data_IF_432882623074
#
_entry.id   IF_432882623074
#
_cell.length_a   1.000
_cell.length_b   1.000
_cell.length_c   1.000
_cell.angle_alpha   90.00
_cell.angle_beta   90.00
_cell.angle_gamma   90.00
#
_symmetry.space_group_name_H-M   'P 1'
#
loop_
_entity.id
_entity.type
_entity.pdbx_description
1 polymer ?
2 non-polymer ?
3 water ?
#
# COMPACT_ATOMS: atom_id res chain seq x y z
N UNK A 1 -7.12 25.30 -6.88
CA UNK A 1 -7.86 24.11 -7.39
C UNK A 1 -9.33 24.44 -7.58
N UNK A 2 -9.99 23.79 -8.55
CA UNK A 2 -11.42 24.08 -8.75
C UNK A 2 -12.18 23.67 -7.49
N UNK A 3 -13.24 24.40 -7.19
CA UNK A 3 -14.08 24.13 -6.03
C UNK A 3 -14.80 22.78 -6.14
N UNK A 4 -15.12 22.38 -7.37
CA UNK A 4 -15.77 21.10 -7.60
C UNK A 4 -15.28 20.50 -8.91
N UNK A 5 -15.31 19.18 -8.98
CA UNK A 5 -14.87 18.43 -10.15
C UNK A 5 -15.79 17.23 -10.34
N UNK A 6 -16.10 16.92 -11.60
CA UNK A 6 -16.93 15.76 -11.93
C UNK A 6 -16.42 15.24 -13.25
N UNK A 7 -15.60 14.18 -13.21
CA UNK A 7 -15.01 13.64 -14.42
C UNK A 7 -16.05 13.07 -15.37
N UNK A 8 -17.28 12.87 -14.88
CA UNK A 8 -18.34 12.36 -15.75
C UNK A 8 -18.64 13.43 -16.81
N UNK A 9 -18.53 14.70 -16.41
CA UNK A 9 -18.79 15.82 -17.31
C UNK A 9 -17.74 15.96 -18.42
N UNK A 10 -16.63 15.25 -18.27
CA UNK A 10 -15.58 15.31 -19.27
C UNK A 10 -15.57 14.03 -20.10
N UNK A 11 -16.63 13.23 -19.96
CA UNK A 11 -16.72 12.00 -20.72
C UNK A 11 -15.59 11.02 -20.40
N UNK A 12 -15.07 11.06 -19.18
CA UNK A 12 -13.97 10.17 -18.77
C UNK A 12 -14.38 9.00 -17.88
N UNK A 13 -15.68 8.83 -17.65
CA UNK A 13 -16.17 7.74 -16.81
C UNK A 13 -17.14 6.82 -17.58
N UNK A 14 -16.87 5.53 -17.57
CA UNK A 14 -17.72 4.57 -18.27
C UNK A 14 -18.94 4.23 -17.42
N UNK A 15 -19.86 3.43 -17.98
CA UNK A 15 -21.05 3.01 -17.25
C UNK A 15 -20.71 2.30 -15.95
N UNK A 16 -21.61 2.39 -14.97
CA UNK A 16 -21.44 1.71 -13.70
C UNK A 16 -21.58 0.21 -13.99
N UNK A 17 -20.69 -0.59 -13.41
CA UNK A 17 -20.69 -2.03 -13.62
C UNK A 17 -21.26 -2.73 -12.40
N UNK A 18 -21.67 -3.99 -12.58
CA UNK A 18 -22.24 -4.79 -11.52
C UNK A 18 -21.31 -6.00 -11.27
N UNK A 19 -20.64 -6.00 -10.12
CA UNK A 19 -19.70 -7.07 -9.81
C UNK A 19 -20.35 -8.38 -9.39
N UNK A 20 -21.60 -8.32 -8.93
CA UNK A 20 -22.28 -9.53 -8.51
C UNK A 20 -21.68 -10.14 -7.27
N UNK A 21 -21.73 -11.47 -7.19
CA UNK A 21 -21.21 -12.16 -6.04
C UNK A 21 -19.71 -12.45 -6.09
N UNK A 22 -18.98 -11.73 -6.92
CA UNK A 22 -17.54 -11.93 -7.02
C UNK A 22 -16.88 -10.69 -6.43
N UNK A 23 -15.95 -10.88 -5.49
CA UNK A 23 -15.30 -9.75 -4.84
C UNK A 23 -14.23 -9.14 -5.72
N UNK A 24 -14.66 -8.55 -6.83
CA UNK A 24 -13.73 -7.95 -7.78
C UNK A 24 -13.73 -6.42 -7.75
N UNK A 25 -14.22 -5.84 -6.66
CA UNK A 25 -14.25 -4.39 -6.55
C UNK A 25 -12.89 -3.78 -6.91
N UNK A 26 -11.82 -4.42 -6.45
CA UNK A 26 -10.47 -3.92 -6.70
C UNK A 26 -10.22 -3.85 -8.19
N UNK A 27 -10.67 -4.85 -8.94
CA UNK A 27 -10.46 -4.87 -10.37
C UNK A 27 -11.24 -3.75 -11.07
N UNK A 28 -12.48 -3.54 -10.63
CA UNK A 28 -13.32 -2.50 -11.22
C UNK A 28 -12.71 -1.14 -10.88
N UNK A 29 -12.20 -1.00 -9.66
CA UNK A 29 -11.59 0.27 -9.26
C UNK A 29 -10.40 0.55 -10.17
N UNK A 30 -9.54 -0.44 -10.37
CA UNK A 30 -8.37 -0.25 -11.21
C UNK A 30 -8.71 0.11 -12.68
N UNK A 31 -9.58 -0.65 -13.34
CA UNK A 31 -9.91 -0.33 -14.71
C UNK A 31 -10.59 1.04 -14.85
N UNK A 32 -11.44 1.40 -13.88
CA UNK A 32 -12.11 2.70 -13.94
C UNK A 32 -11.10 3.85 -13.99
N UNK A 33 -10.07 3.75 -13.16
CA UNK A 33 -9.02 4.78 -13.14
C UNK A 33 -8.28 4.80 -14.49
N UNK A 34 -7.94 3.62 -15.01
CA UNK A 34 -7.22 3.58 -16.28
C UNK A 34 -8.09 4.07 -17.44
N UNK A 35 -9.38 3.76 -17.38
CA UNK A 35 -10.32 4.16 -18.42
C UNK A 35 -10.26 5.69 -18.62
N UNK A 36 -10.18 6.42 -17.52
CA UNK A 36 -10.13 7.89 -17.59
C UNK A 36 -8.85 8.35 -18.29
N UNK A 37 -7.74 7.72 -17.93
CA UNK A 37 -6.45 8.06 -18.53
C UNK A 37 -6.46 7.73 -20.01
N UNK A 38 -7.07 6.60 -20.35
CA UNK A 38 -7.16 6.19 -21.74
C UNK A 38 -7.91 7.23 -22.54
N UNK A 39 -9.03 7.70 -21.99
CA UNK A 39 -9.85 8.70 -22.64
C UNK A 39 -9.05 9.99 -22.79
N UNK A 40 -8.41 10.40 -21.72
CA UNK A 40 -7.60 11.61 -21.77
C UNK A 40 -6.51 11.52 -22.82
N UNK A 41 -5.91 10.34 -22.98
CA UNK A 41 -4.82 10.19 -23.93
C UNK A 41 -5.24 10.01 -25.38
N UNK A 42 -6.25 9.17 -25.61
CA UNK A 42 -6.68 8.88 -26.97
C UNK A 42 -7.97 9.53 -27.44
N UNK A 43 -8.72 10.10 -26.52
CA UNK A 43 -9.99 10.74 -26.88
C UNK A 43 -11.14 9.74 -26.91
N UNK A 44 -10.84 8.47 -26.71
CA UNK A 44 -11.87 7.44 -26.73
C UNK A 44 -12.20 6.84 -25.35
N UNK A 45 -13.50 6.78 -25.03
CA UNK A 45 -13.96 6.21 -23.77
C UNK A 45 -14.31 4.73 -24.00
N UNK A 46 -13.57 3.84 -23.36
CA UNK A 46 -13.72 2.38 -23.53
C UNK A 46 -13.69 1.64 -22.19
N UNK A 47 -14.67 0.79 -21.91
CA UNK A 47 -14.62 0.04 -20.66
C UNK A 47 -13.49 -0.98 -20.79
N UNK A 48 -12.71 -1.18 -19.73
CA UNK A 48 -11.62 -2.14 -19.77
C UNK A 48 -12.03 -3.41 -19.01
N UNK A 49 -11.36 -4.52 -19.30
CA UNK A 49 -11.70 -5.81 -18.70
C UNK A 49 -11.35 -6.07 -17.25
N UNK A 50 -12.35 -6.00 -16.37
CA UNK A 50 -12.11 -6.29 -14.97
C UNK A 50 -11.80 -7.78 -14.85
N UNK A 51 -12.41 -8.60 -15.70
CA UNK A 51 -12.20 -10.06 -15.68
C UNK A 51 -10.74 -10.40 -15.99
N UNK A 52 -10.16 -9.65 -16.93
CA UNK A 52 -8.76 -9.83 -17.33
C UNK A 52 -7.90 -9.76 -16.07
N UNK A 53 -8.21 -8.78 -15.21
CA UNK A 53 -7.46 -8.61 -13.98
C UNK A 53 -7.74 -9.76 -13.01
N UNK A 54 -9.00 -10.13 -12.90
CA UNK A 54 -9.40 -11.23 -12.01
C UNK A 54 -8.68 -12.53 -12.35
N UNK A 55 -8.68 -12.88 -13.63
CA UNK A 55 -8.06 -14.11 -14.11
C UNK A 55 -6.56 -14.11 -14.24
N UNK A 56 -5.99 -12.94 -14.49
CA UNK A 56 -4.56 -12.82 -14.74
C UNK A 56 -3.65 -12.13 -13.72
N UNK A 57 -4.14 -11.10 -13.03
CA UNK A 57 -3.31 -10.41 -12.03
C UNK A 57 -3.63 -11.17 -10.76
N UNK A 58 -2.97 -12.32 -10.60
CA UNK A 58 -3.28 -13.18 -9.48
C UNK A 58 -2.21 -13.32 -8.40
N UNK A 59 -1.84 -14.56 -8.07
CA UNK A 59 -0.89 -14.84 -7.01
C UNK A 59 0.37 -13.99 -7.05
N UNK A 60 0.99 -13.88 -8.23
CA UNK A 60 2.23 -13.11 -8.35
C UNK A 60 2.03 -11.67 -7.91
N UNK A 61 0.78 -11.22 -7.94
CA UNK A 61 0.44 -9.87 -7.55
C UNK A 61 -0.25 -9.78 -6.19
N UNK A 62 -0.25 -10.88 -5.46
CA UNK A 62 -0.87 -10.89 -4.13
C UNK A 62 -2.39 -10.79 -4.20
N UNK A 63 -2.95 -10.99 -5.39
CA UNK A 63 -4.40 -10.92 -5.54
C UNK A 63 -5.05 -12.30 -5.50
N UNK A 64 -6.35 -12.32 -5.21
CA UNK A 64 -7.09 -13.57 -5.10
C UNK A 64 -8.41 -13.57 -5.86
N UNK A 65 -8.43 -12.87 -6.99
CA UNK A 65 -9.62 -12.84 -7.84
C UNK A 65 -10.90 -12.43 -7.17
N UNK A 66 -11.90 -13.32 -7.24
CA UNK A 66 -13.20 -13.06 -6.64
C UNK A 66 -13.13 -12.99 -5.13
N UNK A 67 -11.94 -13.26 -4.57
CA UNK A 67 -11.77 -13.20 -3.13
C UNK A 67 -10.93 -11.98 -2.70
N UNK A 68 -10.80 -11.01 -3.59
CA UNK A 68 -10.08 -9.81 -3.21
C UNK A 68 -8.79 -9.53 -3.93
N UNK A 69 -8.42 -8.25 -3.95
CA UNK A 69 -7.19 -7.85 -4.60
C UNK A 69 -6.84 -6.39 -4.31
N UNK A 70 -5.79 -5.91 -4.97
CA UNK A 70 -5.29 -4.55 -4.79
C UNK A 70 -5.26 -3.80 -6.12
N UNK A 71 -5.61 -2.52 -6.07
CA UNK A 71 -5.60 -1.72 -7.29
C UNK A 71 -4.17 -1.48 -7.76
N UNK A 72 -3.26 -1.20 -6.83
CA UNK A 72 -1.88 -0.94 -7.23
C UNK A 72 -1.19 -2.13 -7.87
N UNK A 73 -1.44 -3.35 -7.37
CA UNK A 73 -0.77 -4.51 -7.95
C UNK A 73 -1.38 -4.87 -9.29
N UNK A 74 -2.65 -4.50 -9.45
CA UNK A 74 -3.37 -4.71 -10.69
C UNK A 74 -2.70 -3.82 -11.73
N UNK A 75 -2.46 -2.56 -11.35
CA UNK A 75 -1.80 -1.60 -12.24
C UNK A 75 -0.45 -2.17 -12.67
N UNK A 76 0.33 -2.66 -11.72
CA UNK A 76 1.64 -3.23 -12.05
C UNK A 76 1.49 -4.41 -13.00
N UNK A 77 0.43 -5.21 -12.83
CA UNK A 77 0.19 -6.33 -13.74
C UNK A 77 0.02 -5.78 -15.15
N UNK A 78 -0.76 -4.72 -15.29
CA UNK A 78 -0.97 -4.14 -16.61
C UNK A 78 0.36 -3.66 -17.20
N UNK A 79 1.19 -3.07 -16.35
CA UNK A 79 2.50 -2.59 -16.78
C UNK A 79 3.35 -3.80 -17.21
N UNK A 80 3.49 -4.77 -16.32
CA UNK A 80 4.29 -5.96 -16.61
C UNK A 80 3.79 -6.69 -17.85
N UNK A 81 2.47 -6.82 -17.96
CA UNK A 81 1.82 -7.50 -19.07
C UNK A 81 1.86 -6.74 -20.40
N UNK A 82 2.15 -5.44 -20.33
CA UNK A 82 2.17 -4.59 -21.50
C UNK A 82 0.76 -4.33 -22.07
N UNK A 83 -0.26 -4.49 -21.25
CA UNK A 83 -1.61 -4.21 -21.70
C UNK A 83 -2.73 -4.89 -20.95
N UNK A 84 -3.95 -4.46 -21.24
CA UNK A 84 -5.15 -5.03 -20.65
C UNK A 84 -6.17 -5.04 -21.79
N UNK A 85 -6.98 -6.08 -21.85
CA UNK A 85 -7.99 -6.20 -22.91
C UNK A 85 -9.22 -5.34 -22.62
N UNK A 86 -10.05 -5.14 -23.63
CA UNK A 86 -11.27 -4.37 -23.47
C UNK A 86 -12.30 -5.27 -22.78
N UNK A 87 -13.24 -4.64 -22.07
CA UNK A 87 -14.32 -5.35 -21.41
C UNK A 87 -15.09 -6.16 -22.48
N UNK A 88 -15.33 -5.54 -23.65
CA UNK A 88 -16.05 -6.22 -24.73
C UNK A 88 -15.37 -7.53 -25.21
N UNK A 89 -14.05 -7.53 -25.27
CA UNK A 89 -13.30 -8.72 -25.72
C UNK A 89 -13.13 -9.77 -24.65
N UNK A 90 -13.17 -9.34 -23.40
CA UNK A 90 -12.94 -10.23 -22.25
C UNK A 90 -13.99 -9.84 -21.20
N UNK A 91 -15.24 -10.30 -21.40
CA UNK A 91 -16.39 -10.02 -20.53
C UNK A 91 -16.33 -10.54 -19.11
N UNK A 92 -16.98 -9.80 -18.24
CA UNK A 92 -17.01 -10.10 -16.82
C UNK A 92 -18.02 -11.20 -16.51
N UNK A 93 -17.53 -12.26 -15.88
CA UNK A 93 -18.37 -13.41 -15.55
C UNK A 93 -18.56 -13.62 -14.05
N UNK A 94 -18.00 -12.71 -13.26
CA UNK A 94 -18.14 -12.81 -11.80
C UNK A 94 -17.70 -14.19 -11.31
N UNK A 95 -16.62 -14.70 -11.89
CA UNK A 95 -16.06 -16.00 -11.51
C UNK A 95 -14.57 -15.99 -11.77
N UNK A 96 -13.85 -16.86 -11.08
CA UNK A 96 -12.42 -17.00 -11.26
C UNK A 96 -12.29 -17.88 -12.50
N UNK A 97 -11.52 -17.45 -13.49
CA UNK A 97 -11.32 -18.22 -14.71
C UNK A 97 -9.84 -18.30 -15.04
N UNK A 98 -9.50 -19.13 -16.00
CA UNK A 98 -8.11 -19.26 -16.43
C UNK A 98 -7.77 -17.96 -17.13
N UNK A 99 -6.52 -17.51 -17.03
CA UNK A 99 -6.10 -16.27 -17.70
C UNK A 99 -6.22 -16.42 -19.20
N UNK A 100 -6.99 -15.53 -19.83
CA UNK A 100 -7.23 -15.57 -21.27
C UNK A 100 -6.81 -14.30 -21.98
N UNK A 101 -5.86 -13.56 -21.43
CA UNK A 101 -5.39 -12.33 -22.07
C UNK A 101 -4.86 -12.61 -23.47
N UNK A 102 -5.19 -11.73 -24.40
CA UNK A 102 -4.72 -11.85 -25.79
C UNK A 102 -4.47 -10.41 -26.21
N UNK A 103 -3.22 -10.10 -26.58
CA UNK A 103 -2.84 -8.75 -26.99
C UNK A 103 -3.58 -8.25 -28.21
N UNK A 104 -4.20 -9.17 -28.95
CA UNK A 104 -4.98 -8.80 -30.14
C UNK A 104 -6.22 -8.02 -29.69
N UNK A 105 -6.61 -8.18 -28.44
CA UNK A 105 -7.76 -7.47 -27.88
C UNK A 105 -7.36 -6.36 -26.91
N UNK A 106 -6.07 -6.00 -26.88
CA UNK A 106 -5.57 -4.95 -25.98
C UNK A 106 -6.27 -3.62 -26.26
N UNK A 107 -6.75 -2.96 -25.21
CA UNK A 107 -7.41 -1.64 -25.37
C UNK A 107 -6.70 -0.51 -24.62
N UNK A 108 -5.74 -0.88 -23.77
CA UNK A 108 -5.00 0.11 -23.01
C UNK A 108 -3.68 -0.48 -22.52
N UNK A 109 -2.79 0.41 -22.11
CA UNK A 109 -1.51 0.02 -21.53
C UNK A 109 -1.37 0.95 -20.31
N UNK A 110 -0.36 0.66 -19.49
CA UNK A 110 -0.08 1.48 -18.32
C UNK A 110 1.45 1.55 -18.20
N UNK A 111 1.99 2.73 -17.90
CA UNK A 111 3.44 2.84 -17.78
C UNK A 111 3.91 3.00 -16.33
N UNK A 112 3.01 3.45 -15.45
CA UNK A 112 3.35 3.64 -14.05
C UNK A 112 2.11 3.95 -13.24
N UNK A 113 2.24 3.91 -11.92
CA UNK A 113 1.13 4.28 -11.05
C UNK A 113 1.72 5.05 -9.86
N UNK A 114 0.87 5.80 -9.17
CA UNK A 114 1.29 6.59 -8.04
C UNK A 114 0.39 6.35 -6.84
N UNK A 115 0.98 6.14 -5.68
CA UNK A 115 0.20 5.95 -4.47
C UNK A 115 0.31 7.27 -3.71
N UNK A 116 -0.84 7.86 -3.39
CA UNK A 116 -0.85 9.13 -2.66
C UNK A 116 -0.52 8.93 -1.18
N UNK A 117 -0.03 9.98 -0.50
CA UNK A 117 0.30 9.90 0.94
C UNK A 117 -0.95 9.58 1.76
N UNK A 118 -0.78 8.71 2.74
CA UNK A 118 -1.87 8.28 3.59
C UNK A 118 -2.71 9.37 4.27
N UNK A 119 -4.02 9.32 4.05
CA UNK A 119 -4.95 10.21 4.70
C UNK A 119 -4.99 11.69 4.39
N UNK A 120 -4.18 12.13 3.44
CA UNK A 120 -4.13 13.52 3.04
C UNK A 120 -5.24 13.80 2.01
N UNK A 121 -6.35 14.39 2.47
CA UNK A 121 -7.48 14.70 1.60
C UNK A 121 -7.20 15.89 0.66
N UNK A 122 -6.29 16.77 1.06
CA UNK A 122 -5.91 17.91 0.20
C UNK A 122 -5.10 17.40 -1.01
N UNK A 123 -4.24 16.40 -0.78
CA UNK A 123 -3.44 15.82 -1.87
C UNK A 123 -4.36 15.04 -2.82
N UNK A 124 -5.34 14.34 -2.24
CA UNK A 124 -6.27 13.59 -3.04
C UNK A 124 -7.10 14.55 -3.91
N UNK A 125 -7.48 15.70 -3.35
CA UNK A 125 -8.27 16.71 -4.08
C UNK A 125 -7.47 17.20 -5.28
N UNK A 126 -6.20 17.48 -5.02
CA UNK A 126 -5.30 17.95 -6.06
C UNK A 126 -5.13 16.90 -7.18
N UNK A 127 -4.98 15.63 -6.81
CA UNK A 127 -4.84 14.58 -7.80
C UNK A 127 -6.11 14.42 -8.64
N UNK A 128 -7.26 14.44 -7.97
CA UNK A 128 -8.53 14.29 -8.66
C UNK A 128 -8.71 15.45 -9.63
N UNK A 129 -8.30 16.65 -9.21
CA UNK A 129 -8.43 17.82 -10.07
C UNK A 129 -7.42 17.84 -11.20
N UNK A 130 -6.16 17.55 -10.88
CA UNK A 130 -5.10 17.63 -11.88
C UNK A 130 -4.72 16.40 -12.66
N UNK A 131 -5.02 15.21 -12.14
CA UNK A 131 -4.65 13.96 -12.82
C UNK A 131 -5.85 13.19 -13.38
N UNK A 132 -6.90 13.05 -12.58
CA UNK A 132 -8.08 12.33 -13.02
C UNK A 132 -8.63 11.47 -11.90
N UNK A 133 -9.64 10.60 -12.16
CA UNK A 133 -10.23 9.74 -11.13
C UNK A 133 -9.15 8.94 -10.41
N UNK A 134 -9.34 8.77 -9.10
CA UNK A 134 -8.37 8.07 -8.26
C UNK A 134 -8.99 6.84 -7.59
N UNK A 135 -8.27 5.72 -7.67
CA UNK A 135 -8.72 4.47 -7.06
C UNK A 135 -8.48 4.60 -5.57
N UNK A 136 -9.45 4.19 -4.75
CA UNK A 136 -9.30 4.27 -3.30
C UNK A 136 -9.99 3.10 -2.62
N UNK A 137 -9.69 2.92 -1.34
CA UNK A 137 -10.35 1.87 -0.58
C UNK A 137 -11.16 2.59 0.49
N UNK A 138 -12.35 2.11 0.80
CA UNK A 138 -13.14 2.72 1.86
C UNK A 138 -13.69 1.65 2.76
N UNK A 139 -14.09 2.04 3.95
CA UNK A 139 -14.69 1.10 4.90
C UNK A 139 -16.17 1.09 4.47
N UNK A 140 -16.58 0.06 3.74
CA UNK A 140 -17.98 -0.04 3.29
C UNK A 140 -18.75 -1.16 3.98
N UNK A 141 -18.27 -1.62 5.12
CA UNK A 141 -18.94 -2.71 5.79
C UNK A 141 -20.11 -2.34 6.69
N UNK A 142 -20.43 -1.06 6.81
CA UNK A 142 -21.53 -0.68 7.69
C UNK A 142 -22.88 -0.75 7.02
N UNK A 143 -23.89 -1.30 7.73
CA UNK A 143 -25.24 -1.44 7.17
C UNK A 143 -25.71 -0.19 6.41
N UNK A 144 -25.39 0.98 6.94
CA UNK A 144 -25.78 2.26 6.31
C UNK A 144 -25.21 2.42 4.89
N UNK A 145 -24.05 1.83 4.64
CA UNK A 145 -23.44 1.98 3.31
C UNK A 145 -24.30 1.36 2.20
N UNK A 146 -24.82 0.16 2.46
CA UNK A 146 -25.65 -0.56 1.48
C UNK A 146 -26.99 0.13 1.21
N UNK A 147 -27.49 0.85 2.20
CA UNK A 147 -28.77 1.54 2.12
C UNK A 147 -28.70 3.00 1.71
N UNK A 148 -27.52 3.46 1.35
CA UNK A 148 -27.35 4.85 0.95
C UNK A 148 -28.21 5.16 -0.28
N UNK A 149 -28.91 6.29 -0.24
CA UNK A 149 -29.77 6.66 -1.35
C UNK A 149 -29.50 8.06 -1.87
N UNK A 150 -29.20 9.02 -0.99
CA UNK A 150 -28.96 10.38 -1.46
C UNK A 150 -28.23 11.22 -0.43
N UNK A 151 -27.94 12.46 -0.80
CA UNK A 151 -27.24 13.37 0.11
C UNK A 151 -25.76 13.03 0.22
N UNK A 152 -25.15 13.43 1.34
CA UNK A 152 -23.74 13.15 1.56
C UNK A 152 -23.63 12.14 2.70
N UNK A 153 -23.03 10.99 2.39
CA UNK A 153 -22.86 9.90 3.33
C UNK A 153 -21.88 10.21 4.45
N UNK A 154 -22.38 10.13 5.67
CA UNK A 154 -21.58 10.32 6.85
C UNK A 154 -22.03 9.28 7.87
N UNK A 155 -21.12 8.38 8.24
CA UNK A 155 -21.43 7.31 9.18
C UNK A 155 -20.51 7.38 10.41
N UNK A 156 -21.06 7.77 11.57
CA UNK A 156 -20.23 7.86 12.80
C UNK A 156 -19.46 6.57 13.09
N UNK A 157 -20.04 5.43 12.77
CA UNK A 157 -19.39 4.15 13.03
C UNK A 157 -18.30 3.79 12.02
N UNK A 158 -18.08 4.66 11.03
CA UNK A 158 -17.07 4.35 10.02
C UNK A 158 -15.65 4.40 10.58
N UNK A 159 -14.75 3.66 9.94
CA UNK A 159 -13.38 3.60 10.39
C UNK A 159 -12.42 3.76 9.22
N UNK A 160 -11.13 3.80 9.53
CA UNK A 160 -10.10 3.92 8.53
C UNK A 160 -9.55 2.54 8.19
N UNK A 161 -10.32 1.51 8.57
CA UNK A 161 -9.97 0.13 8.25
C UNK A 161 -10.75 -0.13 6.97
N UNK A 162 -10.10 0.09 5.82
CA UNK A 162 -10.78 -0.07 4.54
C UNK A 162 -10.85 -1.48 4.01
N UNK A 163 -11.93 -1.77 3.30
CA UNK A 163 -12.16 -3.09 2.77
C UNK A 163 -12.76 -3.15 1.39
N UNK A 164 -13.21 -2.02 0.84
CA UNK A 164 -13.86 -2.01 -0.48
C UNK A 164 -13.20 -1.06 -1.49
N UNK A 165 -12.82 -1.58 -2.66
CA UNK A 165 -12.18 -0.76 -3.67
C UNK A 165 -13.18 -0.04 -4.54
N UNK A 166 -13.04 1.28 -4.65
CA UNK A 166 -13.96 2.07 -5.45
C UNK A 166 -13.18 3.16 -6.16
N UNK A 167 -13.89 4.08 -6.81
CA UNK A 167 -13.24 5.13 -7.57
C UNK A 167 -13.79 6.52 -7.34
N UNK A 168 -12.89 7.46 -7.04
CA UNK A 168 -13.28 8.84 -6.84
C UNK A 168 -13.23 9.51 -8.21
N UNK A 169 -14.38 9.98 -8.68
CA UNK A 169 -14.45 10.62 -9.99
C UNK A 169 -14.73 12.11 -9.88
N UNK A 170 -14.66 12.63 -8.66
CA UNK A 170 -14.90 14.05 -8.45
C UNK A 170 -15.10 14.41 -6.99
N UNK A 171 -15.42 15.68 -6.75
CA UNK A 171 -15.65 16.17 -5.41
C UNK A 171 -16.44 17.49 -5.51
N UNK A 172 -16.97 17.95 -4.38
CA UNK A 172 -17.75 19.17 -4.41
C UNK A 172 -18.37 19.46 -3.06
N UNK A 173 -19.44 20.24 -3.10
CA UNK A 173 -20.17 20.67 -1.91
C UNK A 173 -21.68 20.60 -2.22
N UNK A 174 -22.45 19.96 -1.35
CA UNK A 174 -23.89 19.84 -1.53
C UNK A 174 -24.58 20.29 -0.25
N UNK A 175 -25.28 21.42 -0.32
CA UNK A 175 -25.97 21.94 0.85
C UNK A 175 -25.08 22.13 2.05
N UNK A 176 -23.89 22.66 1.80
CA UNK A 176 -22.96 22.91 2.87
C UNK A 176 -22.14 21.72 3.35
N UNK A 177 -22.25 20.56 2.70
CA UNK A 177 -21.48 19.37 3.09
C UNK A 177 -20.53 19.02 1.95
N UNK A 178 -19.22 19.03 2.24
CA UNK A 178 -18.21 18.71 1.25
C UNK A 178 -18.24 17.20 1.03
N UNK A 179 -18.04 16.77 -0.21
CA UNK A 179 -18.11 15.35 -0.47
C UNK A 179 -17.14 14.89 -1.56
N UNK A 180 -16.91 13.59 -1.60
CA UNK A 180 -16.11 12.95 -2.61
C UNK A 180 -17.17 12.22 -3.45
N UNK A 181 -17.08 12.35 -4.77
CA UNK A 181 -18.04 11.67 -5.66
C UNK A 181 -17.41 10.32 -5.98
N UNK A 182 -18.04 9.25 -5.47
CA UNK A 182 -17.53 7.90 -5.63
C UNK A 182 -18.32 6.96 -6.54
N UNK A 183 -17.61 6.36 -7.50
CA UNK A 183 -18.21 5.39 -8.41
C UNK A 183 -18.03 3.99 -7.81
N UNK A 184 -19.13 3.32 -7.54
CA UNK A 184 -19.12 1.97 -6.97
C UNK A 184 -19.30 0.94 -8.09
N UNK A 185 -19.27 -0.36 -7.77
CA UNK A 185 -19.44 -1.38 -8.78
C UNK A 185 -20.51 -2.38 -8.36
N UNK A 186 -21.61 -1.86 -7.82
CA UNK A 186 -22.73 -2.68 -7.39
C UNK A 186 -23.93 -2.37 -8.26
N UNK A 187 -23.66 -1.96 -9.49
CA UNK A 187 -24.73 -1.67 -10.44
C UNK A 187 -25.39 -0.33 -10.23
N UNK A 188 -26.32 -0.02 -11.12
CA UNK A 188 -27.08 1.22 -11.07
C UNK A 188 -28.11 1.26 -9.94
N UNK A 189 -28.51 0.12 -9.40
CA UNK A 189 -29.49 0.14 -8.32
C UNK A 189 -28.91 0.69 -7.02
N UNK A 190 -27.59 0.63 -6.88
CA UNK A 190 -26.98 1.13 -5.65
C UNK A 190 -26.86 2.65 -5.62
N UNK A 191 -27.22 3.25 -4.48
CA UNK A 191 -27.11 4.69 -4.31
C UNK A 191 -27.69 5.56 -5.40
N UNK A 192 -26.90 6.54 -5.85
CA UNK A 192 -27.37 7.45 -6.90
C UNK A 192 -26.90 6.94 -8.24
N UNK A 193 -27.68 6.03 -8.81
CA UNK A 193 -27.37 5.40 -10.09
C UNK A 193 -25.96 4.78 -10.07
N UNK A 194 -25.61 4.16 -8.94
CA UNK A 194 -24.32 3.49 -8.80
C UNK A 194 -23.23 4.30 -8.11
N UNK A 195 -23.54 5.54 -7.77
CA UNK A 195 -22.60 6.45 -7.13
C UNK A 195 -22.97 6.78 -5.70
N UNK A 196 -21.98 7.22 -4.92
CA UNK A 196 -22.19 7.64 -3.54
C UNK A 196 -21.32 8.88 -3.24
N UNK A 197 -21.94 9.90 -2.66
CA UNK A 197 -21.24 11.11 -2.26
C UNK A 197 -20.82 10.83 -0.83
N UNK A 198 -19.51 10.76 -0.58
CA UNK A 198 -19.01 10.45 0.75
C UNK A 198 -18.37 11.68 1.39
N UNK A 199 -18.58 11.86 2.69
CA UNK A 199 -18.06 13.02 3.40
C UNK A 199 -16.59 13.29 3.16
N UNK A 200 -16.30 14.55 2.87
CA UNK A 200 -14.95 15.02 2.58
C UNK A 200 -14.49 16.06 3.62
N UNK A 201 -13.21 16.00 3.97
CA UNK A 201 -12.63 16.89 4.96
C UNK A 201 -13.31 16.68 6.29
N UNK A 202 -13.67 15.44 6.55
CA UNK A 202 -14.30 15.09 7.82
C UNK A 202 -13.41 14.01 8.46
N UNK A 203 -12.13 14.35 8.63
CA UNK A 203 -11.16 13.45 9.22
C UNK A 203 -10.96 12.14 8.50
N UNK A 204 -10.76 12.19 7.18
CA UNK A 204 -10.56 10.98 6.40
C UNK A 204 -11.65 9.96 6.69
N UNK A 205 -12.90 10.42 6.54
CA UNK A 205 -14.09 9.59 6.80
C UNK A 205 -14.11 8.27 6.00
N UNK A 206 -14.33 7.16 6.71
CA UNK A 206 -14.36 5.82 6.13
C UNK A 206 -13.05 5.46 5.42
N UNK A 207 -11.97 6.17 5.75
CA UNK A 207 -10.66 5.90 5.14
C UNK A 207 -10.54 6.22 3.66
N UNK A 208 -11.43 7.07 3.15
CA UNK A 208 -11.41 7.37 1.74
C UNK A 208 -10.04 7.84 1.19
N UNK A 209 -9.27 8.61 1.96
CA UNK A 209 -7.96 9.06 1.47
C UNK A 209 -6.82 8.22 2.04
N UNK A 210 -7.16 7.08 2.64
CA UNK A 210 -6.13 6.22 3.24
C UNK A 210 -5.16 5.62 2.23
N UNK A 211 -5.72 5.01 1.20
CA UNK A 211 -4.92 4.34 0.18
C UNK A 211 -5.30 4.68 -1.27
N UNK A 212 -5.05 5.92 -1.71
CA UNK A 212 -5.36 6.35 -3.07
C UNK A 212 -4.21 6.07 -4.04
N UNK A 213 -4.55 5.81 -5.29
CA UNK A 213 -3.54 5.59 -6.32
C UNK A 213 -4.17 5.84 -7.68
N UNK A 214 -3.34 6.22 -8.64
CA UNK A 214 -3.85 6.42 -9.99
C UNK A 214 -2.77 6.00 -10.98
N UNK A 215 -3.17 5.44 -12.12
CA UNK A 215 -2.22 4.99 -13.15
C UNK A 215 -2.00 6.10 -14.16
N UNK A 216 -0.99 5.93 -15.02
CA UNK A 216 -0.73 6.88 -16.08
C UNK A 216 -0.30 6.09 -17.31
N UNK A 217 -0.51 6.68 -18.48
CA UNK A 217 -0.18 6.04 -19.75
C UNK A 217 0.96 6.83 -20.41
N UNK B 1 25.37 0.45 -10.07
CA UNK B 1 25.11 0.06 -8.64
C UNK B 1 26.16 -0.90 -8.08
N UNK B 2 26.56 -0.70 -6.81
CA UNK B 2 27.56 -1.60 -6.23
C UNK B 2 27.00 -3.02 -6.21
N UNK B 3 27.88 -4.01 -6.27
CA UNK B 3 27.47 -5.42 -6.26
C UNK B 3 26.91 -5.86 -4.92
N UNK B 4 27.40 -5.23 -3.85
CA UNK B 4 26.97 -5.55 -2.47
C UNK B 4 26.93 -4.26 -1.62
N UNK B 5 25.96 -4.19 -0.70
CA UNK B 5 25.80 -3.05 0.19
C UNK B 5 25.41 -3.58 1.57
N UNK B 6 25.97 -3.01 2.63
CA UNK B 6 25.62 -3.41 4.00
C UNK B 6 25.59 -2.12 4.82
N UNK B 7 24.39 -1.61 5.10
CA UNK B 7 24.26 -0.38 5.86
C UNK B 7 24.80 -0.46 7.27
N UNK B 8 25.03 -1.67 7.78
CA UNK B 8 25.61 -1.77 9.14
C UNK B 8 27.06 -1.27 9.05
N UNK B 9 27.73 -1.56 7.92
CA UNK B 9 29.10 -1.09 7.73
C UNK B 9 29.17 0.43 7.72
N UNK B 10 28.05 1.07 7.40
CA UNK B 10 28.02 2.53 7.35
C UNK B 10 27.50 3.22 8.63
N UNK B 11 27.34 2.44 9.70
CA UNK B 11 26.88 2.96 10.98
C UNK B 11 25.43 3.44 11.04
N UNK B 12 24.58 2.92 10.17
CA UNK B 12 23.18 3.32 10.09
C UNK B 12 22.14 2.31 10.57
N UNK B 13 22.56 1.27 11.27
CA UNK B 13 21.63 0.26 11.76
C UNK B 13 21.84 0.01 13.27
N UNK B 14 20.76 0.11 14.04
CA UNK B 14 20.83 -0.08 15.49
C UNK B 14 20.85 -1.57 15.84
N UNK B 15 20.92 -1.86 17.14
CA UNK B 15 20.94 -3.24 17.56
C UNK B 15 19.59 -3.90 17.27
N UNK B 16 19.62 -5.21 17.09
CA UNK B 16 18.41 -5.98 16.81
C UNK B 16 17.49 -5.91 18.02
N UNK B 17 16.21 -5.70 17.78
CA UNK B 17 15.22 -5.63 18.85
C UNK B 17 14.42 -6.95 18.93
N UNK B 18 13.81 -7.20 20.09
CA UNK B 18 12.98 -8.40 20.32
C UNK B 18 11.52 -7.97 20.52
N UNK B 19 10.66 -8.22 19.54
CA UNK B 19 9.26 -7.80 19.63
C UNK B 19 8.43 -8.59 20.63
N UNK B 20 8.88 -9.80 20.94
CA UNK B 20 8.18 -10.61 21.91
C UNK B 20 6.86 -11.10 21.38
N UNK B 21 5.85 -11.21 22.26
CA UNK B 21 4.55 -11.71 21.83
C UNK B 21 3.64 -10.65 21.21
N UNK B 22 4.15 -9.45 21.01
CA UNK B 22 3.39 -8.36 20.42
C UNK B 22 3.67 -8.30 18.91
N UNK B 23 2.60 -8.23 18.11
CA UNK B 23 2.76 -8.18 16.66
C UNK B 23 3.13 -6.79 16.17
N UNK B 24 4.34 -6.36 16.55
CA UNK B 24 4.83 -5.03 16.20
C UNK B 24 5.90 -5.02 15.14
N UNK B 25 6.01 -6.09 14.36
CA UNK B 25 7.03 -6.15 13.31
C UNK B 25 7.01 -4.88 12.46
N UNK B 26 5.81 -4.41 12.14
CA UNK B 26 5.61 -3.21 11.32
C UNK B 26 6.21 -1.97 11.97
N UNK B 27 6.05 -1.83 13.28
CA UNK B 27 6.60 -0.69 14.00
C UNK B 27 8.13 -0.73 13.97
N UNK B 28 8.70 -1.90 14.26
CA UNK B 28 10.15 -2.05 14.25
C UNK B 28 10.73 -1.80 12.85
N UNK B 29 10.07 -2.30 11.83
CA UNK B 29 10.52 -2.10 10.45
C UNK B 29 10.57 -0.59 10.16
N UNK B 30 9.52 0.11 10.59
CA UNK B 30 9.44 1.54 10.33
C UNK B 30 10.51 2.34 11.07
N UNK B 31 10.69 2.08 12.36
CA UNK B 31 11.70 2.83 13.11
C UNK B 31 13.06 2.50 12.53
N UNK B 32 13.24 1.25 12.12
CA UNK B 32 14.52 0.84 11.55
C UNK B 32 14.91 1.68 10.35
N UNK B 33 13.98 1.85 9.43
CA UNK B 33 14.24 2.63 8.24
C UNK B 33 14.54 4.10 8.59
N UNK B 34 13.74 4.68 9.48
CA UNK B 34 13.95 6.08 9.84
C UNK B 34 15.26 6.29 10.63
N UNK B 35 15.66 5.29 11.40
CA UNK B 35 16.89 5.38 12.19
C UNK B 35 18.06 5.66 11.25
N UNK B 36 18.05 4.98 10.11
CA UNK B 36 19.13 5.19 9.14
C UNK B 36 19.10 6.63 8.60
N UNK B 37 17.91 7.14 8.27
CA UNK B 37 17.80 8.49 7.73
C UNK B 37 18.25 9.50 8.79
N UNK B 38 17.90 9.24 10.04
CA UNK B 38 18.30 10.11 11.13
C UNK B 38 19.83 10.15 11.23
N UNK B 39 20.48 8.99 11.16
CA UNK B 39 21.94 8.95 11.20
C UNK B 39 22.50 9.76 10.03
N UNK B 40 21.96 9.53 8.83
CA UNK B 40 22.43 10.22 7.63
C UNK B 40 22.27 11.73 7.76
N UNK B 41 21.23 12.17 8.46
CA UNK B 41 20.99 13.59 8.62
C UNK B 41 21.75 14.24 9.76
N UNK B 42 21.83 13.57 10.90
CA UNK B 42 22.47 14.15 12.07
C UNK B 42 23.81 13.61 12.53
N UNK B 43 24.22 12.46 11.99
CA UNK B 43 25.47 11.87 12.40
C UNK B 43 25.31 11.00 13.64
N UNK B 44 24.10 10.94 14.19
CA UNK B 44 23.87 10.13 15.38
C UNK B 44 22.98 8.92 15.07
N UNK B 45 23.34 7.80 15.69
CA UNK B 45 22.59 6.55 15.54
C UNK B 45 21.82 6.35 16.84
N UNK B 46 20.50 6.43 16.78
CA UNK B 46 19.71 6.26 18.00
C UNK B 46 18.43 5.47 17.72
N UNK B 47 18.17 4.47 18.54
CA UNK B 47 16.98 3.65 18.37
C UNK B 47 15.76 4.52 18.63
N UNK B 48 14.78 4.41 17.74
CA UNK B 48 13.56 5.19 17.87
C UNK B 48 12.48 4.30 18.50
N UNK B 49 11.52 4.93 19.14
CA UNK B 49 10.48 4.20 19.85
C UNK B 49 9.44 3.41 19.06
N UNK B 50 9.60 2.10 18.97
CA UNK B 50 8.62 1.28 18.28
C UNK B 50 7.31 1.35 19.10
N UNK B 51 7.44 1.46 20.42
CA UNK B 51 6.27 1.53 21.28
C UNK B 51 5.40 2.76 20.96
N UNK B 52 6.06 3.89 20.68
CA UNK B 52 5.39 5.14 20.32
C UNK B 52 4.42 4.86 19.14
N UNK B 53 4.89 4.09 18.16
CA UNK B 53 4.07 3.76 16.99
C UNK B 53 2.92 2.83 17.38
N UNK B 54 3.24 1.79 18.13
CA UNK B 54 2.23 0.83 18.56
C UNK B 54 1.09 1.52 19.29
N UNK B 55 1.43 2.44 20.20
CA UNK B 55 0.43 3.14 21.01
C UNK B 55 -0.27 4.32 20.36
N UNK B 56 0.40 4.97 19.40
CA UNK B 56 -0.17 6.18 18.79
C UNK B 56 -0.55 6.13 17.33
N UNK B 57 0.14 5.34 16.51
CA UNK B 57 -0.21 5.22 15.10
C UNK B 57 -1.21 4.08 15.12
N UNK B 58 -2.43 4.40 15.56
CA UNK B 58 -3.44 3.37 15.72
C UNK B 58 -4.58 3.41 14.70
N UNK B 59 -5.83 3.37 15.16
CA UNK B 59 -7.01 3.35 14.29
C UNK B 59 -7.01 4.33 13.14
N UNK B 60 -6.66 5.58 13.42
CA UNK B 60 -6.64 6.58 12.36
C UNK B 60 -5.66 6.21 11.24
N UNK B 61 -4.71 5.34 11.54
CA UNK B 61 -3.71 4.92 10.54
C UNK B 61 -3.92 3.49 10.06
N UNK B 62 -5.10 2.93 10.33
CA UNK B 62 -5.41 1.58 9.90
C UNK B 62 -4.60 0.53 10.62
N UNK B 63 -3.93 0.92 11.71
CA UNK B 63 -3.11 -0.01 12.45
C UNK B 63 -3.85 -0.57 13.67
N UNK B 64 -3.40 -1.74 14.12
CA UNK B 64 -3.99 -2.42 15.25
C UNK B 64 -2.99 -2.78 16.35
N UNK B 65 -1.98 -1.93 16.55
CA UNK B 65 -1.00 -2.18 17.60
C UNK B 65 -0.36 -3.56 17.58
N UNK B 66 -0.45 -4.29 18.68
CA UNK B 66 0.12 -5.64 18.75
C UNK B 66 -0.59 -6.64 17.85
N UNK B 67 -1.64 -6.19 17.18
CA UNK B 67 -2.35 -7.08 16.26
C UNK B 67 -1.98 -6.76 14.80
N UNK B 68 -0.94 -5.96 14.58
CA UNK B 68 -0.53 -5.67 13.22
C UNK B 68 -0.68 -4.23 12.75
N UNK B 69 0.10 -3.87 11.74
CA UNK B 69 0.06 -2.51 11.21
C UNK B 69 0.85 -2.34 9.92
N UNK B 70 0.98 -1.09 9.47
CA UNK B 70 1.66 -0.75 8.22
C UNK B 70 2.85 0.20 8.41
N UNK B 71 3.92 -0.07 7.69
CA UNK B 71 5.08 0.80 7.77
C UNK B 71 4.76 2.15 7.16
N UNK B 72 4.04 2.15 6.05
CA UNK B 72 3.74 3.41 5.38
C UNK B 72 2.87 4.32 6.26
N UNK B 73 1.84 3.75 6.90
CA UNK B 73 0.97 4.57 7.73
C UNK B 73 1.70 4.95 9.01
N UNK B 74 2.68 4.13 9.42
CA UNK B 74 3.46 4.49 10.58
C UNK B 74 4.25 5.77 10.21
N UNK B 75 4.87 5.77 9.02
CA UNK B 75 5.62 6.96 8.59
C UNK B 75 4.69 8.18 8.54
N UNK B 76 3.48 8.00 8.02
CA UNK B 76 2.58 9.15 7.94
C UNK B 76 2.24 9.67 9.32
N UNK B 77 2.06 8.78 10.30
CA UNK B 77 1.77 9.23 11.66
C UNK B 77 2.91 10.15 12.15
N UNK B 78 4.14 9.72 11.94
CA UNK B 78 5.31 10.49 12.36
C UNK B 78 5.31 11.85 11.69
N UNK B 79 4.95 11.87 10.41
CA UNK B 79 4.86 13.12 9.67
C UNK B 79 3.77 14.02 10.27
N UNK B 80 2.55 13.51 10.39
CA UNK B 80 1.43 14.30 10.94
C UNK B 80 1.69 14.74 12.37
N UNK B 81 2.29 13.84 13.14
CA UNK B 81 2.61 14.07 14.55
C UNK B 81 3.77 15.04 14.75
N UNK B 82 4.52 15.27 13.68
CA UNK B 82 5.68 16.15 13.71
C UNK B 82 6.79 15.61 14.62
N UNK B 83 6.89 14.28 14.70
CA UNK B 83 7.93 13.67 15.51
C UNK B 83 7.67 12.29 16.05
N UNK B 84 8.73 11.61 16.48
CA UNK B 84 8.63 10.32 17.11
C UNK B 84 9.67 10.39 18.24
N UNK B 85 9.34 9.84 19.40
CA UNK B 85 10.25 9.86 20.55
C UNK B 85 11.35 8.80 20.43
N UNK B 86 12.41 8.95 21.22
CA UNK B 86 13.52 7.99 21.21
C UNK B 86 13.04 6.71 21.91
N UNK B 87 13.69 5.59 21.61
CA UNK B 87 13.33 4.34 22.27
C UNK B 87 13.70 4.50 23.77
N UNK B 88 14.79 5.21 24.04
CA UNK B 88 15.23 5.40 25.43
C UNK B 88 14.13 6.04 26.31
N UNK B 89 13.47 7.06 25.76
CA UNK B 89 12.41 7.80 26.47
C UNK B 89 11.03 7.14 26.51
N UNK B 90 10.77 6.26 25.54
CA UNK B 90 9.48 5.60 25.41
C UNK B 90 9.83 4.14 25.07
N UNK B 91 10.27 3.36 26.08
CA UNK B 91 10.67 1.96 25.88
C UNK B 91 9.60 0.98 25.42
N UNK B 92 10.05 -0.12 24.83
CA UNK B 92 9.15 -1.13 24.30
C UNK B 92 8.68 -2.07 25.41
N UNK B 93 7.37 -2.21 25.51
CA UNK B 93 6.74 -3.07 26.50
C UNK B 93 6.03 -4.30 25.91
N UNK B 94 6.07 -4.46 24.58
CA UNK B 94 5.41 -5.62 23.97
C UNK B 94 3.93 -5.76 24.33
N UNK B 95 3.21 -4.64 24.33
CA UNK B 95 1.79 -4.67 24.62
C UNK B 95 1.20 -3.31 24.24
N UNK B 96 -0.09 -3.29 23.93
CA UNK B 96 -0.76 -2.05 23.56
C UNK B 96 -0.93 -1.17 24.79
N UNK B 97 -0.68 0.12 24.63
CA UNK B 97 -0.84 1.09 25.71
C UNK B 97 -1.46 2.33 25.14
N UNK B 98 -1.96 3.18 26.04
CA UNK B 98 -2.55 4.45 25.64
C UNK B 98 -1.35 5.26 25.08
N UNK B 99 -1.60 6.11 24.10
CA UNK B 99 -0.53 6.91 23.51
C UNK B 99 0.15 7.78 24.56
N UNK B 100 1.47 7.69 24.66
CA UNK B 100 2.18 8.51 25.63
C UNK B 100 3.18 9.44 24.95
N UNK B 101 2.96 9.76 23.68
CA UNK B 101 3.89 10.63 22.99
C UNK B 101 4.04 11.98 23.67
N UNK B 102 5.27 12.50 23.68
CA UNK B 102 5.56 13.79 24.25
C UNK B 102 6.65 14.40 23.39
N UNK B 103 6.39 15.59 22.86
CA UNK B 103 7.35 16.29 22.02
C UNK B 103 8.67 16.54 22.75
N UNK B 104 8.65 16.59 24.08
CA UNK B 104 9.91 16.84 24.81
C UNK B 104 10.90 15.70 24.68
N UNK B 105 10.41 14.54 24.20
CA UNK B 105 11.29 13.39 24.00
C UNK B 105 11.48 13.08 22.51
N UNK B 106 11.13 14.03 21.64
CA UNK B 106 11.27 13.79 20.20
C UNK B 106 12.73 13.48 19.83
N UNK B 107 12.94 12.44 19.03
CA UNK B 107 14.29 12.08 18.58
C UNK B 107 14.42 12.15 17.05
N UNK B 108 13.29 12.26 16.35
CA UNK B 108 13.31 12.37 14.90
C UNK B 108 11.99 12.90 14.36
N UNK B 109 12.05 13.38 13.13
CA UNK B 109 10.89 13.86 12.41
C UNK B 109 10.93 13.09 11.09
N UNK B 110 9.89 13.25 10.28
CA UNK B 110 9.85 12.61 8.97
C UNK B 110 9.06 13.58 8.10
N UNK B 111 9.54 13.82 6.88
CA UNK B 111 8.85 14.75 6.02
C UNK B 111 8.03 14.05 4.92
N UNK B 112 8.36 12.80 4.63
CA UNK B 112 7.63 12.08 3.59
C UNK B 112 8.13 10.67 3.49
N UNK B 113 7.45 9.86 2.69
CA UNK B 113 7.92 8.49 2.48
C UNK B 113 7.63 8.13 1.03
N UNK B 114 8.27 7.07 0.55
CA UNK B 114 8.12 6.65 -0.83
C UNK B 114 7.85 5.16 -0.92
N UNK B 115 6.84 4.79 -1.71
CA UNK B 115 6.50 3.37 -1.88
C UNK B 115 7.04 2.96 -3.26
N UNK B 116 7.89 1.94 -3.30
CA UNK B 116 8.47 1.46 -4.55
C UNK B 116 7.45 0.67 -5.35
N UNK B 117 7.62 0.66 -6.69
CA UNK B 117 6.70 -0.07 -7.58
C UNK B 117 6.71 -1.57 -7.25
N UNK B 118 5.52 -2.15 -7.27
CA UNK B 118 5.33 -3.55 -6.96
C UNK B 118 6.20 -4.59 -7.67
N UNK B 119 6.90 -5.39 -6.88
CA UNK B 119 7.72 -6.48 -7.39
C UNK B 119 8.99 -6.19 -8.14
N UNK B 120 9.39 -4.94 -8.19
CA UNK B 120 10.59 -4.59 -8.92
C UNK B 120 11.84 -4.71 -8.07
N UNK B 121 12.51 -5.86 -8.16
CA UNK B 121 13.73 -6.06 -7.36
C UNK B 121 14.89 -5.18 -7.79
N UNK B 122 14.88 -4.75 -9.05
CA UNK B 122 15.96 -3.87 -9.53
C UNK B 122 15.77 -2.48 -8.92
N UNK B 123 14.51 -2.06 -8.80
CA UNK B 123 14.22 -0.75 -8.21
C UNK B 123 14.55 -0.80 -6.71
N UNK B 124 14.26 -1.94 -6.09
CA UNK B 124 14.55 -2.09 -4.67
C UNK B 124 16.07 -2.02 -4.47
N UNK B 125 16.82 -2.67 -5.36
CA UNK B 125 18.29 -2.65 -5.25
C UNK B 125 18.78 -1.20 -5.30
N UNK B 126 18.29 -0.45 -6.28
CA UNK B 126 18.68 0.94 -6.43
C UNK B 126 18.37 1.78 -5.18
N UNK B 127 17.21 1.56 -4.58
CA UNK B 127 16.82 2.30 -3.38
C UNK B 127 17.70 1.95 -2.18
N UNK B 128 18.02 0.67 -2.03
CA UNK B 128 18.86 0.25 -0.91
C UNK B 128 20.28 0.83 -1.08
N UNK B 129 20.76 0.89 -2.31
CA UNK B 129 22.10 1.42 -2.56
C UNK B 129 22.19 2.93 -2.44
N UNK B 130 21.18 3.61 -2.96
CA UNK B 130 21.19 5.07 -3.01
C UNK B 130 20.45 5.87 -1.95
N UNK B 131 19.44 5.28 -1.33
CA UNK B 131 18.65 5.99 -0.34
C UNK B 131 18.90 5.49 1.08
N UNK B 132 18.91 4.17 1.26
CA UNK B 132 19.14 3.60 2.57
C UNK B 132 18.31 2.35 2.81
N UNK B 133 18.27 1.88 4.07
CA UNK B 133 17.46 0.69 4.39
C UNK B 133 16.00 0.92 4.00
N UNK B 134 15.37 -0.13 3.47
CA UNK B 134 13.99 -0.05 2.99
C UNK B 134 13.08 -1.02 3.76
N UNK B 135 11.93 -0.51 4.21
CA UNK B 135 10.96 -1.34 4.94
C UNK B 135 10.26 -2.20 3.88
N UNK B 136 10.05 -3.47 4.18
CA UNK B 136 9.37 -4.38 3.24
C UNK B 136 8.50 -5.41 3.96
N UNK B 137 7.58 -6.01 3.23
CA UNK B 137 6.77 -7.07 3.80
C UNK B 137 7.21 -8.37 3.13
N UNK B 138 7.20 -9.47 3.87
CA UNK B 138 7.55 -10.77 3.28
C UNK B 138 6.58 -11.83 3.76
N UNK B 139 6.50 -12.92 3.00
CA UNK B 139 5.65 -14.03 3.40
C UNK B 139 6.56 -14.85 4.34
N UNK B 140 6.29 -14.75 5.63
CA UNK B 140 7.04 -15.46 6.65
C UNK B 140 6.18 -16.59 7.25
N UNK B 141 5.12 -16.98 6.55
CA UNK B 141 4.21 -18.02 7.05
C UNK B 141 4.65 -19.45 6.76
N UNK B 142 5.93 -19.74 6.90
CA UNK B 142 6.42 -21.08 6.64
C UNK B 142 7.39 -21.47 7.72
N UNK B 143 7.31 -22.72 8.18
CA UNK B 143 8.22 -23.17 9.25
C UNK B 143 9.69 -22.89 8.93
N UNK B 144 10.07 -23.00 7.67
CA UNK B 144 11.48 -22.77 7.31
C UNK B 144 11.95 -21.39 7.75
N UNK B 145 11.05 -20.41 7.70
CA UNK B 145 11.41 -19.06 8.08
C UNK B 145 11.72 -19.01 9.58
N UNK B 146 10.87 -19.65 10.37
CA UNK B 146 11.07 -19.72 11.82
C UNK B 146 12.32 -20.52 12.21
N UNK B 147 12.63 -21.55 11.43
CA UNK B 147 13.76 -22.40 11.72
C UNK B 147 15.08 -21.96 11.08
N UNK B 148 15.02 -20.91 10.29
CA UNK B 148 16.20 -20.40 9.61
C UNK B 148 17.37 -20.17 10.55
N UNK B 149 18.55 -20.63 10.15
CA UNK B 149 19.74 -20.43 10.97
C UNK B 149 20.84 -19.68 10.22
N UNK B 150 21.06 -20.00 8.94
CA UNK B 150 22.14 -19.34 8.20
C UNK B 150 22.11 -19.57 6.70
N UNK B 151 22.89 -18.77 5.96
CA UNK B 151 22.98 -18.89 4.51
C UNK B 151 21.90 -18.11 3.77
N UNK B 152 21.70 -18.43 2.48
CA UNK B 152 20.66 -17.72 1.75
C UNK B 152 19.38 -18.52 1.80
N UNK B 153 18.36 -17.90 2.39
CA UNK B 153 17.05 -18.51 2.57
C UNK B 153 16.24 -18.55 1.28
N UNK B 154 15.79 -19.75 0.92
CA UNK B 154 14.96 -19.95 -0.26
C UNK B 154 13.92 -21.02 0.11
N UNK B 155 12.65 -20.64 0.06
CA UNK B 155 11.54 -21.53 0.41
C UNK B 155 10.66 -21.74 -0.84
N UNK B 156 10.68 -22.96 -1.42
CA UNK B 156 9.91 -23.29 -2.62
C UNK B 156 8.42 -22.97 -2.53
N UNK B 157 7.86 -23.12 -1.33
CA UNK B 157 6.44 -22.84 -1.13
C UNK B 157 6.13 -21.38 -0.75
N UNK B 158 7.12 -20.49 -0.87
CA UNK B 158 6.87 -19.09 -0.53
C UNK B 158 5.95 -18.44 -1.55
N UNK B 159 5.21 -17.43 -1.12
CA UNK B 159 4.26 -16.74 -1.99
C UNK B 159 4.49 -15.23 -1.95
N UNK B 160 3.75 -14.50 -2.79
CA UNK B 160 3.84 -13.06 -2.80
C UNK B 160 2.77 -12.47 -1.87
N UNK B 161 2.13 -13.34 -1.09
CA UNK B 161 1.13 -12.87 -0.11
C UNK B 161 1.93 -12.61 1.16
N UNK B 162 2.37 -11.37 1.35
CA UNK B 162 3.21 -11.02 2.48
C UNK B 162 2.44 -10.67 3.75
N UNK B 163 3.08 -10.87 4.90
CA UNK B 163 2.40 -10.62 6.18
C UNK B 163 3.31 -10.16 7.30
N UNK B 164 4.62 -10.16 7.06
CA UNK B 164 5.61 -9.82 8.09
C UNK B 164 6.48 -8.65 7.66
N UNK B 165 6.46 -7.58 8.46
CA UNK B 165 7.24 -6.40 8.13
C UNK B 165 8.66 -6.51 8.65
N UNK B 166 9.64 -6.27 7.79
CA UNK B 166 11.04 -6.34 8.19
C UNK B 166 11.82 -5.21 7.53
N UNK B 167 13.15 -5.23 7.65
CA UNK B 167 13.98 -4.16 7.08
C UNK B 167 15.16 -4.66 6.24
N UNK B 168 15.20 -4.28 4.97
CA UNK B 168 16.32 -4.68 4.10
C UNK B 168 17.41 -3.66 4.37
N UNK B 169 18.54 -4.10 4.94
CA UNK B 169 19.63 -3.18 5.23
C UNK B 169 20.83 -3.39 4.32
N UNK B 170 20.63 -4.17 3.26
CA UNK B 170 21.71 -4.39 2.32
C UNK B 170 21.46 -5.52 1.33
N UNK B 171 22.46 -5.84 0.53
CA UNK B 171 22.32 -6.94 -0.41
C UNK B 171 23.70 -7.43 -0.83
N UNK B 172 23.75 -8.62 -1.40
CA UNK B 172 25.03 -9.16 -1.83
C UNK B 172 24.84 -10.54 -2.41
N UNK B 173 25.85 -11.38 -2.24
CA UNK B 173 25.80 -12.73 -2.74
C UNK B 173 26.73 -13.62 -1.92
N UNK B 174 26.29 -14.86 -1.75
CA UNK B 174 27.06 -15.84 -1.01
C UNK B 174 27.51 -16.85 -2.05
N UNK B 175 28.75 -16.68 -2.53
CA UNK B 175 29.31 -17.57 -3.55
C UNK B 175 28.36 -17.68 -4.74
N UNK B 176 27.89 -16.54 -5.24
CA UNK B 176 27.01 -16.56 -6.38
C UNK B 176 25.51 -16.46 -6.08
N UNK B 177 25.06 -16.97 -4.94
CA UNK B 177 23.64 -16.91 -4.57
C UNK B 177 23.30 -15.51 -4.06
N UNK B 178 22.58 -14.76 -4.88
CA UNK B 178 22.22 -13.39 -4.52
C UNK B 178 21.19 -13.34 -3.39
N UNK B 179 21.34 -12.37 -2.50
CA UNK B 179 20.43 -12.25 -1.36
C UNK B 179 20.17 -10.81 -0.95
N UNK B 180 19.11 -10.64 -0.15
CA UNK B 180 18.74 -9.35 0.44
C UNK B 180 19.17 -9.52 1.91
N UNK B 181 19.85 -8.54 2.48
CA UNK B 181 20.26 -8.65 3.89
C UNK B 181 19.11 -8.05 4.70
N UNK B 182 18.42 -8.90 5.46
CA UNK B 182 17.24 -8.48 6.21
C UNK B 182 17.37 -8.47 7.74
N UNK B 183 17.07 -7.32 8.34
CA UNK B 183 17.06 -7.18 9.80
C UNK B 183 15.63 -7.55 10.26
N UNK B 184 15.50 -8.54 11.15
CA UNK B 184 14.20 -8.97 11.67
C UNK B 184 14.09 -8.34 13.07
N UNK B 185 12.97 -8.51 13.74
CA UNK B 185 12.80 -7.95 15.08
C UNK B 185 12.37 -9.06 16.05
N UNK B 186 12.99 -10.23 15.85
CA UNK B 186 12.73 -11.40 16.68
C UNK B 186 13.91 -11.71 17.59
N UNK B 187 14.69 -10.68 17.95
CA UNK B 187 15.83 -10.89 18.84
C UNK B 187 17.11 -11.36 18.17
N UNK B 188 18.22 -11.33 18.91
CA UNK B 188 19.49 -11.73 18.35
C UNK B 188 19.71 -13.23 18.21
N UNK B 189 18.75 -14.02 18.67
CA UNK B 189 18.88 -15.47 18.58
C UNK B 189 18.26 -16.00 17.29
N UNK B 190 17.46 -15.19 16.62
CA UNK B 190 16.85 -15.60 15.37
C UNK B 190 17.89 -15.56 14.24
N UNK B 191 17.92 -16.62 13.44
CA UNK B 191 18.83 -16.66 12.31
C UNK B 191 20.27 -16.27 12.53
N UNK B 192 20.77 -15.37 11.68
CA UNK B 192 22.16 -14.91 11.78
C UNK B 192 22.21 -13.73 12.73
N UNK B 193 22.10 -14.07 14.00
CA UNK B 193 22.10 -13.10 15.08
C UNK B 193 21.15 -11.94 14.83
N UNK B 194 19.92 -12.30 14.48
CA UNK B 194 18.87 -11.34 14.23
C UNK B 194 18.56 -11.01 12.79
N UNK B 195 19.41 -11.48 11.89
CA UNK B 195 19.27 -11.22 10.46
C UNK B 195 18.99 -12.48 9.69
N UNK B 196 18.45 -12.29 8.49
CA UNK B 196 18.18 -13.40 7.59
C UNK B 196 18.52 -12.90 6.18
N UNK B 197 19.31 -13.68 5.45
CA UNK B 197 19.65 -13.31 4.09
C UNK B 197 18.64 -14.03 3.22
N UNK B 198 17.79 -13.26 2.53
CA UNK B 198 16.74 -13.83 1.68
C UNK B 198 17.06 -13.77 0.21
N UNK B 199 16.71 -14.85 -0.51
CA UNK B 199 16.97 -14.97 -1.95
C UNK B 199 16.56 -13.73 -2.73
N UNK B 200 17.50 -13.22 -3.51
CA UNK B 200 17.31 -12.03 -4.32
C UNK B 200 17.30 -12.41 -5.82
N UNK B 201 16.53 -11.67 -6.61
CA UNK B 201 16.44 -11.95 -8.04
C UNK B 201 16.00 -13.39 -8.30
N UNK B 202 15.06 -13.84 -7.48
CA UNK B 202 14.46 -15.17 -7.55
C UNK B 202 12.93 -15.01 -7.72
N UNK B 203 12.54 -14.22 -8.71
CA UNK B 203 11.12 -13.99 -8.96
C UNK B 203 10.37 -13.38 -7.77
N UNK B 204 10.95 -12.35 -7.16
CA UNK B 204 10.29 -11.69 -6.02
C UNK B 204 9.95 -12.73 -4.93
N UNK B 205 10.96 -13.47 -4.51
CA UNK B 205 10.86 -14.51 -3.50
C UNK B 205 10.24 -14.05 -2.19
N UNK B 206 9.20 -14.76 -1.75
CA UNK B 206 8.48 -14.45 -0.52
C UNK B 206 7.90 -13.03 -0.57
N UNK B 207 7.77 -12.50 -1.79
CA UNK B 207 7.22 -11.16 -1.98
C UNK B 207 8.06 -10.06 -1.35
N UNK B 208 9.37 -10.26 -1.26
CA UNK B 208 10.21 -9.25 -0.65
C UNK B 208 10.14 -7.86 -1.31
N UNK B 209 9.96 -7.77 -2.63
CA UNK B 209 9.85 -6.47 -3.30
C UNK B 209 8.39 -6.12 -3.61
N UNK B 210 7.45 -6.76 -2.94
CA UNK B 210 6.04 -6.47 -3.22
C UNK B 210 5.62 -5.10 -2.70
N UNK B 211 5.93 -4.80 -1.45
CA UNK B 211 5.53 -3.53 -0.86
C UNK B 211 6.67 -2.82 -0.10
N UNK B 212 7.67 -2.32 -0.82
CA UNK B 212 8.78 -1.64 -0.16
C UNK B 212 8.52 -0.14 -0.01
N UNK B 213 8.99 0.43 1.10
CA UNK B 213 8.86 1.85 1.31
C UNK B 213 10.03 2.36 2.17
N UNK B 214 10.35 3.63 2.04
CA UNK B 214 11.42 4.23 2.83
C UNK B 214 11.04 5.69 3.10
N UNK B 215 11.36 6.20 4.29
CA UNK B 215 11.05 7.56 4.72
C UNK B 215 12.23 8.49 4.46
N UNK B 216 11.97 9.78 4.55
CA UNK B 216 13.03 10.78 4.38
C UNK B 216 12.80 11.89 5.41
N UNK B 217 13.87 12.60 5.74
CA UNK B 217 13.81 13.68 6.71
C UNK B 217 14.24 14.99 6.03
#
# INVERSE_FOLDING_TARGET
LPDSVDWREKGCVTEVKYQGSCGACWAFSAVGALEAQLKLKTGKLVSLSAQNLVDCSTEKYGNKGCNGGFMTTAFQYIIDNKGIDSDASYPYKAMDQKCQYDSKYRAATCSKYTELPYGREDVLKEAVANKGPVSVGVDARHPSFFLYRSGVYYEPSCTQNVNHGVLVVGYGDLNGKEYWLVKNSWGHNFGEEGYIRMARNKGNHCGIASFPSYPEIHHHHH
LPDSVDWREKGCVTEVKYQGSCGACWAFSAVGALEAQLKLKTGKLVSLSAQNLVDCSTEKYGNKGCNGGFMTTAFQYIIDNKGIDSDASYPYKAMDQKCQYDSKYRAATCSKYTELPYGREDVLKEAVANKGPVSVGVDARHPSFFLYRSGVYYEPSCTQNVNHGVLVVGYGDLNGKEYWLVKNSWGHNFGEEGYIRMARNKGNHCGIASFPSYPEIHHHHH
#
